data_IF_131680359766
#
_entry.id   IF_131680359766
#
_cell.length_a   1.000
_cell.length_b   1.000
_cell.length_c   1.000
_cell.angle_alpha   90.00
_cell.angle_beta   90.00
_cell.angle_gamma   90.00
#
_symmetry.space_group_name_H-M   'P 1'
#
loop_
_entity.id
_entity.type
_entity.pdbx_description
1 polymer ?
#
# COMPACT_ATOMS: atom_id res chain seq x y z
N UNK A 1 4.97 -1.39 -14.87
CA UNK A 1 3.58 -1.87 -14.66
C UNK A 1 2.23 -2.00 -15.68
N UNK A 2 2.76 -0.91 -17.00
CA UNK A 2 1.88 0.17 -17.81
C UNK A 2 0.95 -1.21 -18.55
N UNK A 3 1.49 -2.42 -18.95
CA UNK A 3 1.06 -3.33 -19.31
C UNK A 3 -0.16 -4.51 -19.04
N UNK A 4 -0.29 -4.54 -17.83
CA UNK A 4 -0.93 -5.34 -16.41
C UNK A 4 -2.74 -4.46 -16.50
N UNK A 5 -2.93 -3.50 -16.95
CA UNK A 5 -3.94 -2.82 -17.02
C UNK A 5 -5.51 -3.61 -16.35
N UNK A 6 -5.28 -4.98 -16.81
CA UNK A 6 -6.60 -5.36 -15.97
C UNK A 6 -6.32 -6.03 -14.61
N UNK A 7 -5.19 -5.99 -14.12
CA UNK A 7 -4.54 -6.91 -12.80
C UNK A 7 -5.40 -6.83 -11.81
N UNK A 8 -5.96 -7.46 -10.91
CA UNK A 8 -7.07 -7.18 -9.97
C UNK A 8 -6.41 -7.94 -8.30
N UNK A 9 -4.99 -8.47 -8.66
CA UNK A 9 -4.27 -8.94 -7.21
C UNK A 9 -2.72 -9.03 -7.81
N UNK A 10 -2.24 -7.90 -7.31
CA UNK A 10 -0.41 -8.23 -6.90
C UNK A 10 -0.06 -8.48 -5.97
N UNK A 11 0.76 -9.58 -5.81
CA UNK A 11 1.73 -10.29 -5.12
C UNK A 11 3.05 -9.98 -5.31
N UNK A 12 3.85 -9.01 -4.57
CA UNK A 12 5.32 -9.19 -4.51
C UNK A 12 6.17 -9.29 -3.39
N UNK A 13 5.08 -9.91 -2.72
CA UNK A 13 5.86 -10.84 -1.51
C UNK A 13 7.38 -11.14 -1.41
N UNK A 14 7.94 -11.54 -0.53
CA UNK A 14 9.14 -11.49 -0.27
C UNK A 14 10.40 -11.12 -1.47
N UNK A 15 9.83 -10.08 -2.22
CA UNK A 15 10.42 -9.03 -3.43
C UNK A 15 11.56 -8.59 -2.25
N UNK A 16 12.43 -8.38 -2.76
CA UNK A 16 13.95 -7.18 -2.71
C UNK A 16 13.28 -5.93 -3.55
N UNK A 17 12.40 -5.47 -3.20
CA UNK A 17 11.85 -4.04 -4.04
C UNK A 17 12.02 -3.22 -2.85
N UNK A 18 12.78 -2.00 -2.98
CA UNK A 18 12.93 -0.98 -2.16
C UNK A 18 11.78 -0.03 -2.55
N UNK A 19 11.47 0.23 -3.46
CA UNK A 19 10.19 1.39 -4.01
C UNK A 19 9.24 1.00 -4.74
N UNK A 20 8.33 0.95 -4.84
CA UNK A 20 7.12 1.01 -6.14
C UNK A 20 7.11 1.85 -7.03
N UNK A 21 7.41 2.12 -8.23
CA UNK A 21 7.59 2.01 -9.22
C UNK A 21 6.37 3.35 -9.56
N UNK A 22 6.89 4.62 -10.05
CA UNK A 22 5.14 5.57 -10.73
C UNK A 22 4.25 4.66 -11.20
N UNK A 23 4.74 3.47 -12.33
CA UNK A 23 3.59 2.67 -12.70
C UNK A 23 2.39 2.03 -12.03
N UNK A 24 2.89 1.81 -11.20
CA UNK A 24 1.69 1.30 -10.39
C UNK A 24 0.16 2.33 -10.52
N UNK A 25 0.22 3.62 -10.63
CA UNK A 25 -0.59 4.72 -10.86
C UNK A 25 -1.13 3.95 -12.16
N UNK A 26 -1.04 3.03 -13.17
CA UNK A 26 -1.66 2.12 -14.28
C UNK A 26 -2.44 1.07 -13.89
N UNK A 27 -2.32 0.87 -12.91
CA UNK A 27 -3.17 -0.15 -12.61
C UNK A 27 -4.52 -0.23 -11.59
N UNK A 28 -5.32 0.52 -12.41
CA UNK A 28 -6.36 1.50 -12.03
C UNK A 28 -7.39 0.20 -11.32
N UNK A 29 -7.09 -1.24 -11.72
CA UNK A 29 -8.31 -2.12 -11.39
C UNK A 29 -7.75 -2.81 -10.24
N UNK A 30 -6.52 -2.31 -9.73
CA UNK A 30 -5.95 -3.50 -8.54
C UNK A 30 -7.04 -3.42 -7.32
N UNK A 31 -7.08 -4.35 -6.78
CA UNK A 31 -7.65 -4.29 -5.61
C UNK A 31 -6.94 -5.17 -4.36
N UNK A 32 -5.95 -6.16 -4.86
CA UNK A 32 -5.33 -6.32 -3.66
C UNK A 32 -3.57 -6.09 -3.93
N UNK A 33 -3.39 -5.68 -3.31
CA UNK A 33 -1.64 -5.26 -3.16
C UNK A 33 -0.99 -5.72 -2.18
N UNK A 34 -0.23 -6.97 -2.18
CA UNK A 34 0.77 -7.48 -1.00
C UNK A 34 1.99 -7.14 -1.40
N UNK A 35 3.09 -6.49 -0.17
CA UNK A 35 3.84 -6.15 -0.38
C UNK A 35 4.62 -6.77 0.88
N UNK A 36 3.81 -7.35 1.66
CA UNK A 36 4.29 -8.63 2.53
C UNK A 36 5.62 -8.99 2.78
N UNK A 37 6.71 -8.58 3.76
CA UNK A 37 7.94 -9.36 3.43
C UNK A 37 8.70 -8.94 2.36
N UNK A 38 8.79 -7.71 2.36
CA UNK A 38 9.41 -6.87 0.68
C UNK A 38 10.07 -6.19 2.17
N UNK A 39 11.10 -5.35 1.06
CA UNK A 39 12.29 -4.49 1.55
C UNK A 39 11.53 -2.87 1.53
N UNK A 40 10.40 -3.12 0.72
CA UNK A 40 10.20 -1.69 0.82
C UNK A 40 10.03 -0.37 1.69
N UNK A 41 10.64 0.17 1.70
CA UNK A 41 10.92 1.50 2.24
C UNK A 41 9.86 2.62 2.27
N UNK A 42 9.40 3.04 0.95
CA UNK A 42 8.74 3.73 0.67
C UNK A 42 7.58 3.64 -0.31
N UNK A 43 6.09 4.46 -0.56
CA UNK A 43 5.44 3.93 -1.39
C UNK A 43 5.48 5.29 -2.08
N UNK A 44 4.72 5.22 -3.31
CA UNK A 44 5.20 6.17 -3.93
C UNK A 44 3.45 7.53 -4.23
N UNK A 45 4.06 8.44 -4.19
CA UNK A 45 2.37 9.35 -4.16
C UNK A 45 1.51 9.12 -4.81
N UNK A 46 1.68 8.24 -6.25
CA UNK A 46 1.04 7.48 -6.85
C UNK A 46 0.02 6.75 -6.74
N UNK A 47 0.28 5.78 -5.26
CA UNK A 47 -0.66 5.10 -4.67
C UNK A 47 -1.86 5.65 -4.84
N UNK A 48 -2.05 6.72 -4.70
CA UNK A 48 -3.71 7.45 -4.43
C UNK A 48 -4.37 7.38 -5.79
N UNK A 49 -3.55 6.22 -7.40
CA UNK A 49 -4.17 6.79 -8.37
C UNK A 49 -5.32 4.84 -8.10
N UNK A 50 -4.92 4.47 -7.03
CA UNK A 50 -5.33 2.83 -6.96
C UNK A 50 -6.49 3.28 -6.25
N UNK A 51 -7.68 3.56 -7.13
CA UNK A 51 -8.95 4.00 -6.63
C UNK A 51 -9.72 3.16 -6.05
N UNK A 52 -9.32 1.72 -7.18
CA UNK A 52 -10.18 0.46 -6.27
C UNK A 52 -9.44 -0.40 -5.27
N UNK A 53 -8.49 -0.03 -4.97
CA UNK A 53 -7.26 -0.71 -4.05
C UNK A 53 -8.40 -0.92 -2.43
N UNK A 54 -8.46 -2.36 -2.19
CA UNK A 54 -9.32 -2.63 -0.91
C UNK A 54 -8.57 -3.36 -0.19
N UNK A 55 -7.63 -3.61 -0.36
CA UNK A 55 -6.56 -4.50 0.97
C UNK A 55 -5.04 -4.20 0.40
N UNK A 56 -4.52 -3.21 1.19
CA UNK A 56 -2.77 -3.02 1.03
C UNK A 56 -2.25 -3.74 2.51
N UNK A 57 -1.18 -4.70 1.95
CA UNK A 57 -0.68 -5.48 2.89
C UNK A 57 0.92 -4.99 2.99
N UNK A 58 1.52 -4.14 3.81
CA UNK A 58 2.70 -4.23 4.31
C UNK A 58 3.35 -4.38 5.60
N UNK A 59 2.99 -6.32 6.29
CA UNK A 59 3.05 -6.31 7.32
C UNK A 59 4.73 -7.06 6.84
N UNK A 60 5.27 -6.97 7.88
CA UNK A 60 6.89 -7.57 7.74
C UNK A 60 7.61 -6.36 6.86
N UNK A 61 6.70 -5.66 6.33
CA UNK A 61 8.06 -4.85 5.68
C UNK A 61 9.02 -3.83 6.15
N UNK A 62 9.84 -3.00 5.36
CA UNK A 62 10.81 -1.92 6.06
C UNK A 62 10.31 -0.51 5.56
N UNK A 63 8.74 -0.08 5.32
CA UNK A 63 8.79 0.86 5.53
C UNK A 63 8.48 1.74 6.61
N UNK A 64 8.96 3.18 5.52
CA UNK A 64 9.49 4.12 6.87
C UNK A 64 7.98 5.44 7.27
N UNK A 65 7.94 5.31 5.99
CA UNK A 65 6.25 6.32 6.48
C UNK A 65 5.75 5.73 5.17
N UNK A 66 4.13 6.19 5.67
CA UNK A 66 3.27 6.23 4.35
C UNK A 66 3.31 7.48 3.79
N UNK A 67 2.91 8.02 2.26
CA UNK A 67 2.62 8.97 2.06
C UNK A 67 1.67 9.89 2.18
N UNK A 68 1.61 10.90 2.49
CA UNK A 68 0.17 12.08 2.52
C UNK A 68 -1.03 11.17 1.81
N UNK A 69 -1.21 11.16 0.17
CA UNK A 69 -1.81 10.40 -0.61
C UNK A 69 -2.45 9.64 -0.20
N UNK A 70 -1.62 8.20 1.17
CA UNK A 70 -2.78 7.02 1.23
C UNK A 70 -4.09 7.58 1.79
N UNK A 71 -4.25 8.65 1.95
CA UNK A 71 -6.18 9.26 2.12
C UNK A 71 -6.74 9.25 0.95
N UNK A 72 -6.05 9.30 -0.35
CA UNK A 72 -6.52 9.37 -1.06
C UNK A 72 -7.56 8.34 -1.85
N UNK A 73 -6.80 6.98 -0.95
CA UNK A 73 -7.13 5.40 -1.47
C UNK A 73 -8.66 4.88 -0.65
N UNK A 74 -9.96 5.70 -0.83
CA UNK A 74 -10.85 5.86 -0.97
C UNK A 74 -11.30 4.50 -0.59
N UNK A 75 -11.19 3.71 -1.09
CA UNK A 75 -12.27 2.46 -0.72
C UNK A 75 -11.09 1.28 -0.03
N UNK A 76 -10.20 1.57 0.50
CA UNK A 76 -9.10 0.90 1.07
C UNK A 76 -9.97 0.18 2.10
N UNK A 77 -10.18 -0.94 2.29
CA UNK A 77 -11.06 -1.64 3.68
C UNK A 77 -9.84 -2.38 4.83
N UNK A 78 -8.52 -2.91 4.03
CA UNK A 78 -7.47 -3.18 4.88
C UNK A 78 -6.30 -2.56 4.74
N UNK A 79 -5.45 -2.11 5.81
CA UNK A 79 -4.38 -2.18 5.50
C UNK A 79 -3.31 -2.25 6.97
N UNK A 80 -2.57 -3.46 6.53
CA UNK A 80 -1.96 -4.39 6.93
C UNK A 80 -0.48 -3.94 7.45
N UNK A 81 0.25 -3.70 8.51
CA UNK A 81 1.20 -3.12 9.00
C UNK A 81 2.21 -3.21 9.87
N UNK A 82 1.80 -5.05 10.26
CA UNK A 82 2.16 -5.68 11.32
C UNK A 82 3.60 -5.95 11.51
N UNK A 83 4.49 -5.94 12.24
CA UNK A 83 5.90 -5.79 12.31
C UNK A 83 6.84 -5.03 11.50
N UNK A 84 6.07 -3.57 10.72
CA UNK A 84 6.59 -3.14 10.02
C UNK A 84 7.56 -1.84 11.26
N UNK A 85 8.40 -2.12 11.73
CA UNK A 85 9.54 -1.78 12.40
C UNK A 85 10.05 -0.86 12.39
N UNK A 86 9.94 -0.43 10.81
CA UNK A 86 10.94 1.26 10.61
C UNK A 86 9.23 1.88 10.81
N UNK A 87 8.34 1.96 10.90
CA UNK A 87 7.46 2.78 10.31
C UNK A 87 6.97 3.99 11.79
N UNK A 88 8.01 5.21 11.62
CA UNK A 88 7.94 6.23 12.45
C UNK A 88 6.95 6.95 12.08
N UNK A 89 6.51 7.37 11.03
CA UNK A 89 5.75 8.38 11.00
C UNK A 89 4.31 7.95 10.19
N UNK A 90 3.14 7.86 10.95
CA UNK A 90 1.72 7.09 10.20
C UNK A 90 1.03 9.10 9.58
N UNK A 91 1.00 8.72 7.93
CA UNK A 91 0.65 10.15 7.90
C UNK A 91 -0.47 10.80 7.89
N UNK A 92 -0.84 11.68 8.16
CA UNK A 92 -2.26 12.94 8.31
C UNK A 92 -3.13 12.65 7.10
N UNK A 93 -3.01 11.42 6.28
CA UNK A 93 -4.03 10.96 5.69
C UNK A 93 -4.96 9.72 6.04
N UNK A 94 -4.26 9.26 6.97
CA UNK A 94 -4.88 8.00 7.20
C UNK A 94 -6.43 8.18 8.33
N UNK A 95 -6.40 9.54 8.25
CA UNK A 95 -8.18 9.44 8.92
C UNK A 95 -8.87 10.34 8.10
N UNK A 96 -8.70 10.30 6.70
CA UNK A 96 -9.29 10.16 5.84
C UNK A 96 -9.89 9.17 4.65
N UNK A 97 -9.62 7.87 5.39
CA UNK A 97 -9.99 6.42 5.02
C UNK A 97 -11.04 6.05 5.79
N UNK A 98 -11.98 7.06 4.83
CA UNK A 98 -13.45 6.35 5.29
C UNK A 98 -13.96 4.88 5.18
N UNK A 99 -13.24 4.68 4.23
CA UNK A 99 -13.93 3.00 4.11
C UNK A 99 -13.08 1.73 4.96
N UNK A 100 -11.99 2.15 5.77
CA UNK A 100 -10.77 1.64 6.04
C UNK A 100 -11.87 0.55 7.44
N UNK A 101 -11.40 -0.60 7.15
CA UNK A 101 -12.27 -1.81 8.51
C UNK A 101 -11.16 -2.15 9.29
N UNK A 102 -10.21 -2.34 8.93
CA UNK A 102 -8.81 -3.36 9.88
C UNK A 102 -7.64 -2.56 9.37
N UNK A 103 -7.09 -1.93 10.70
CA UNK A 103 -5.89 -1.43 10.66
C UNK A 103 -5.17 -2.51 11.40
N UNK A 104 -4.36 -3.12 10.73
CA UNK A 104 -3.34 -4.21 11.54
C UNK A 104 -2.28 -3.86 11.88
N UNK A 105 -1.23 -3.44 12.94
CA UNK A 105 -0.25 -2.38 13.40
C UNK A 105 0.49 -3.10 14.26
N UNK A 106 -0.14 -3.70 15.22
CA UNK A 106 0.20 -3.96 16.56
C UNK A 106 -0.17 -5.96 17.17
N UNK A 107 0.32 -6.71 17.08
CA UNK A 107 0.51 -7.55 17.62
C UNK A 107 2.04 -8.26 18.09
#
# INVERSE_FOLDING_TARGET
LANFKWLRVLSLREFQIDELPKSIEDLALLKYLDLSHSHVRRLPSSIARLCNLQTLDLSNSRIGELPKEIGEVCNLRYLGLKDAEELEFVAEGLGKLTNLRTLHRFM
#
